data_IF_098800335607
#
_entry.id   IF_098800335607
#
_cell.length_a   1.000
_cell.length_b   1.000
_cell.length_c   1.000
_cell.angle_alpha   90.00
_cell.angle_beta   90.00
_cell.angle_gamma   90.00
#
_symmetry.space_group_name_H-M   'P 1'
#
loop_
_entity.id
_entity.type
_entity.pdbx_description
1 polymer ?
#
# COMPACT_ATOMS: atom_id res chain seq x y z
N UNK A 1 2.53 -2.15 -4.10
CA UNK A 1 2.90 -2.74 -2.30
C UNK A 1 4.69 -2.13 -2.26
N UNK A 2 5.78 -2.33 -3.09
CA UNK A 2 7.18 -2.07 -3.24
C UNK A 2 7.30 -0.22 -2.93
N UNK A 3 6.20 0.36 -3.72
CA UNK A 3 6.31 1.79 -3.77
C UNK A 3 6.13 2.53 -1.96
N UNK A 4 5.54 1.77 -1.36
CA UNK A 4 4.46 2.01 -0.26
C UNK A 4 5.38 1.40 1.13
N UNK A 5 5.05 0.01 1.21
CA UNK A 5 5.82 -0.57 2.15
C UNK A 5 7.68 -0.19 2.12
N UNK A 6 8.33 -0.04 1.29
CA UNK A 6 9.78 -0.15 0.82
C UNK A 6 10.42 1.57 1.36
N UNK A 7 9.80 2.06 -0.11
CA UNK A 7 9.84 3.61 -0.52
C UNK A 7 9.65 4.57 0.91
N UNK A 8 8.06 4.50 0.53
CA UNK A 8 7.62 5.82 1.31
C UNK A 8 7.70 5.15 3.13
N UNK A 9 7.33 3.95 3.52
CA UNK A 9 7.66 3.77 4.67
C UNK A 9 9.35 3.82 5.21
N UNK A 10 9.87 3.73 4.14
CA UNK A 10 11.89 3.78 4.04
C UNK A 10 11.49 4.93 4.98
N UNK A 11 11.23 6.15 3.88
CA UNK A 11 11.73 7.38 3.68
C UNK A 11 10.49 8.21 5.11
N UNK A 12 9.59 7.47 5.21
CA UNK A 12 9.31 7.49 6.56
C UNK A 12 9.91 7.53 8.01
N UNK A 13 10.80 5.67 8.13
CA UNK A 13 11.29 5.81 9.20
C UNK A 13 12.49 6.39 9.17
N UNK A 14 13.51 6.47 8.15
CA UNK A 14 15.01 7.45 7.88
C UNK A 14 14.55 8.59 8.72
N UNK A 15 13.46 9.70 8.35
CA UNK A 15 13.51 11.10 8.62
C UNK A 15 12.57 11.19 9.25
N UNK A 16 11.72 10.07 10.08
CA UNK A 16 11.69 10.27 11.41
C UNK A 16 12.85 9.67 12.39
N UNK A 17 13.64 8.52 12.31
CA UNK A 17 14.66 8.27 13.08
C UNK A 17 15.78 9.17 12.92
N UNK A 18 16.07 9.59 11.92
CA UNK A 18 17.34 10.64 11.62
C UNK A 18 16.78 12.22 12.99
N UNK A 19 15.58 12.29 13.18
CA UNK A 19 15.14 13.39 13.95
C UNK A 19 14.67 13.08 15.57
N UNK A 20 14.51 11.61 15.73
CA UNK A 20 13.65 11.11 16.95
C UNK A 20 14.82 9.90 18.01
N UNK A 21 15.56 9.70 17.03
CA UNK A 21 16.40 8.47 17.13
C UNK A 21 15.96 6.84 16.88
N UNK A 22 14.77 7.21 18.30
CA UNK A 22 13.85 5.96 18.19
C UNK A 22 12.39 6.34 18.08
N UNK A 23 11.08 5.72 17.53
CA UNK A 23 10.22 5.88 17.36
C UNK A 23 9.13 4.95 17.87
N UNK A 24 7.83 5.00 19.29
CA UNK A 24 7.02 3.99 19.28
C UNK A 24 6.31 4.08 18.24
N UNK A 25 5.45 3.04 18.48
CA UNK A 25 4.07 2.67 18.02
C UNK A 25 3.52 1.29 18.21
N UNK A 26 2.05 0.65 17.94
CA UNK A 26 1.19 0.01 18.66
C UNK A 26 1.65 -1.37 17.45
N UNK A 27 2.00 -2.19 18.20
CA UNK A 27 2.45 -3.05 17.96
C UNK A 27 1.29 -3.99 17.25
N UNK A 28 -0.14 -4.12 18.07
CA UNK A 28 -0.72 -4.46 17.62
C UNK A 28 -1.42 -4.28 16.03
N UNK A 29 -2.00 -2.63 15.93
CA UNK A 29 -2.02 -2.86 15.13
C UNK A 29 -1.46 -2.20 13.68
N UNK A 30 -0.02 -2.74 13.79
CA UNK A 30 0.88 -2.45 12.73
C UNK A 30 0.71 -4.03 12.35
N UNK A 31 1.05 -4.92 13.76
CA UNK A 31 1.14 -6.47 12.93
C UNK A 31 -0.42 -6.38 12.23
N UNK A 32 -1.86 -6.23 12.93
CA UNK A 32 -2.81 -6.28 11.54
C UNK A 32 -2.74 -5.97 10.47
N UNK A 33 -2.40 -4.75 10.36
CA UNK A 33 -2.04 -4.64 8.60
C UNK A 33 -1.38 -5.72 7.96
N UNK A 34 -0.22 -6.10 8.74
CA UNK A 34 1.01 -6.60 8.11
C UNK A 34 0.64 -7.80 7.89
N UNK A 35 -0.16 -8.74 8.54
CA UNK A 35 -1.01 -10.21 8.60
C UNK A 35 -2.09 -10.08 7.37
N UNK A 36 -2.77 -9.03 7.63
CA UNK A 36 -3.70 -8.90 6.10
C UNK A 36 -2.92 -8.91 4.87
N UNK A 37 -1.90 -7.62 5.01
CA UNK A 37 -1.42 -7.44 3.96
C UNK A 37 -0.52 -9.17 2.98
N UNK A 38 0.01 -9.14 3.77
CA UNK A 38 0.94 -10.64 3.69
C UNK A 38 0.04 -12.16 3.00
N UNK A 39 -1.34 -12.01 3.72
CA UNK A 39 -1.96 -12.58 3.23
C UNK A 39 -2.45 -12.80 1.95
N UNK A 40 -2.88 -11.28 1.44
CA UNK A 40 -3.41 -10.59 0.21
C UNK A 40 -2.52 -10.84 -0.54
N UNK A 41 -1.58 -10.38 -0.21
CA UNK A 41 -0.54 -10.61 -1.32
C UNK A 41 0.31 -12.09 -1.65
N UNK A 42 0.11 -13.25 -1.10
CA UNK A 42 1.04 -14.41 -1.45
C UNK A 42 0.18 -15.01 -1.76
N UNK A 43 -1.28 -15.24 -1.68
CA UNK A 43 -3.00 -15.23 -1.95
C UNK A 43 -3.11 -14.80 -3.22
N UNK A 44 -2.44 -13.64 -3.47
CA UNK A 44 -3.35 -12.94 -5.06
C UNK A 44 -1.83 -12.86 -5.91
N UNK A 45 -0.71 -12.81 -5.52
CA UNK A 45 0.40 -12.55 -6.23
C UNK A 45 1.17 -13.49 -6.32
N UNK A 46 1.66 -14.31 -5.67
CA UNK A 46 2.44 -15.44 -5.47
C UNK A 46 2.12 -17.11 -5.70
N UNK A 47 0.79 -17.20 -4.98
CA UNK A 47 0.18 -18.70 -5.16
C UNK A 47 -0.73 -18.96 -6.27
N UNK A 48 -0.60 -18.10 -7.85
CA UNK A 48 -1.00 -18.36 -8.92
C UNK A 48 -0.25 -19.24 -9.63
N UNK A 49 1.32 -18.65 -9.56
CA UNK A 49 2.35 -19.29 -9.70
C UNK A 49 2.80 -20.68 -9.45
N UNK A 50 2.14 -21.15 -8.77
CA UNK A 50 2.56 -22.91 -8.03
C UNK A 50 0.91 -23.39 -8.56
N UNK A 51 -0.19 -22.70 -8.81
CA UNK A 51 -0.94 -23.48 -8.93
C UNK A 51 -0.76 -24.58 -10.32
N UNK A 52 -1.45 -25.48 -10.23
CA UNK A 52 -1.32 -26.44 -11.45
C UNK A 52 -3.08 -26.57 -12.25
N UNK A 53 -3.94 -25.93 -11.96
CA UNK A 53 -5.33 -25.60 -12.37
C UNK A 53 -5.55 -25.39 -13.98
N UNK A 54 -4.31 -24.07 -14.27
CA UNK A 54 -3.87 -23.80 -15.44
C UNK A 54 -2.60 -23.47 -15.72
N UNK A 55 -2.30 -23.46 -17.07
CA UNK A 55 -1.03 -22.95 -17.59
C UNK A 55 -0.89 -21.78 -17.53
N UNK A 56 0.66 -21.36 -16.88
CA UNK A 56 1.05 -20.15 -16.32
C UNK A 56 0.55 -19.21 -15.27
N UNK A 57 0.98 -18.13 -15.07
CA UNK A 57 0.70 -17.35 -13.43
C UNK A 57 -0.76 -17.06 -13.34
N UNK A 58 -1.92 -17.57 -13.42
CA UNK A 58 -3.17 -17.12 -13.47
C UNK A 58 -3.61 -18.27 -12.49
N UNK A 59 -4.50 -17.81 -12.16
CA UNK A 59 -5.83 -19.22 -12.05
C UNK A 59 -7.45 -19.00 -12.44
N UNK A 60 -7.58 -20.56 -12.11
CA UNK A 60 -9.05 -20.66 -13.13
C UNK A 60 -10.20 -20.14 -12.39
N UNK A 61 -11.46 -20.00 -13.41
CA UNK A 61 -12.21 -18.74 -12.55
C UNK A 61 -13.00 -19.37 -11.62
N UNK A 62 -12.82 -20.32 -11.28
CA UNK A 62 -13.41 -20.88 -10.16
C UNK A 62 -12.47 -20.33 -8.59
N UNK A 63 -11.36 -20.22 -9.20
CA UNK A 63 -10.31 -19.60 -7.95
C UNK A 63 -10.42 -18.31 -7.97
N UNK A 64 -10.49 -17.64 -8.77
CA UNK A 64 -10.60 -16.22 -9.01
C UNK A 64 -11.80 -15.65 -8.57
N UNK A 65 -12.72 -16.13 -8.41
CA UNK A 65 -13.86 -15.53 -7.61
C UNK A 65 -13.64 -15.83 -6.51
N UNK A 66 -13.42 -17.13 -5.91
CA UNK A 66 -12.47 -17.24 -4.94
C UNK A 66 -11.85 -16.57 -3.72
N UNK A 67 -10.67 -16.19 -4.58
CA UNK A 67 -9.91 -15.08 -4.30
C UNK A 67 -11.10 -13.45 -4.09
N UNK A 68 -11.30 -13.11 -5.28
CA UNK A 68 -12.08 -11.96 -4.96
C UNK A 68 -13.26 -11.75 -4.02
N UNK A 69 -14.10 -12.81 -3.85
CA UNK A 69 -14.72 -13.06 -2.44
C UNK A 69 -13.66 -13.01 -1.39
N UNK A 70 -13.06 -13.83 -0.87
CA UNK A 70 -12.18 -14.07 0.33
C UNK A 70 -11.10 -12.25 0.59
N UNK A 71 -10.85 -12.08 -0.80
CA UNK A 71 -10.18 -10.50 -0.31
C UNK A 71 -11.22 -9.36 -0.28
N UNK A 72 -12.70 -9.25 -0.59
CA UNK A 72 -13.33 -8.41 -0.21
C UNK A 72 -13.95 -8.45 1.24
N UNK A 73 -14.33 -10.01 1.61
CA UNK A 73 -14.29 -10.55 2.94
C UNK A 73 -13.30 -9.96 4.45
N UNK A 74 -11.57 -10.62 3.69
CA UNK A 74 -10.68 -9.89 4.85
C UNK A 74 -10.34 -8.28 4.75
N UNK A 75 -10.74 -7.92 3.78
CA UNK A 75 -11.14 -6.11 4.00
C UNK A 75 -11.93 -5.74 4.45
N UNK A 76 -13.54 -6.17 4.61
CA UNK A 76 -14.32 -5.59 5.10
C UNK A 76 -13.77 -6.12 6.72
N UNK A 77 -13.86 -7.68 6.95
CA UNK A 77 -13.21 -7.94 8.14
C UNK A 77 -12.09 -6.60 8.82
N UNK A 78 -11.25 -6.54 7.98
CA UNK A 78 -10.07 -5.34 8.61
C UNK A 78 -10.71 -4.35 8.96
N UNK A 79 -11.33 -3.68 8.48
CA UNK A 79 -12.57 -2.69 8.27
C UNK A 79 -13.49 -2.20 9.32
N UNK A 80 -14.20 -3.25 9.35
CA UNK A 80 -14.98 -3.62 11.07
C UNK A 80 -14.14 -3.41 11.98
N UNK A 81 -13.43 -4.48 12.33
CA UNK A 81 -11.99 -4.34 13.28
C UNK A 81 -11.67 -2.89 13.32
N UNK A 82 -11.03 -2.12 12.43
CA UNK A 82 -10.26 -0.98 13.16
C UNK A 82 -11.22 0.40 13.39
N UNK A 83 -12.70 0.18 12.74
CA UNK A 83 -13.67 1.13 12.97
C UNK A 83 -14.45 0.84 13.97
N UNK A 84 -14.90 -0.07 14.78
CA UNK A 84 -15.85 -0.46 16.16
C UNK A 84 -14.82 -1.09 16.90
N UNK A 85 -14.79 -1.93 16.98
CA UNK A 85 -14.30 -2.85 18.10
C UNK A 85 -12.65 -2.79 18.61
N UNK A 86 -11.67 -2.53 17.77
CA UNK A 86 -10.48 -2.32 18.65
C UNK A 86 -9.71 -1.14 17.53
N UNK A 87 -10.43 -0.38 17.79
CA UNK A 87 -9.89 1.10 16.81
C UNK A 87 -8.60 1.72 17.65
N UNK A 88 -8.51 1.21 19.20
CA UNK A 88 -7.60 1.68 20.38
C UNK A 88 -6.45 0.85 19.53
N UNK A 89 -6.37 -0.23 18.91
CA UNK A 89 -4.94 -0.32 18.46
C UNK A 89 -4.00 0.17 17.12
N UNK A 90 -5.39 1.36 16.61
CA UNK A 90 -4.72 2.01 15.79
C UNK A 90 -4.77 3.84 16.56
N UNK A 91 -4.89 4.14 17.80
CA UNK A 91 -4.16 5.16 18.04
C UNK A 91 -3.51 5.63 18.08
N UNK A 92 -2.69 6.31 18.42
CA UNK A 92 -1.52 6.78 19.22
C UNK A 92 -1.39 6.38 20.57
N UNK A 93 -0.31 5.69 20.64
CA UNK A 93 0.44 5.46 22.24
C UNK A 93 -0.38 6.59 22.99
N UNK A 94 0.21 7.74 22.83
CA UNK A 94 0.25 9.05 23.46
C UNK A 94 -1.28 9.44 23.36
N UNK A 95 -1.61 9.34 22.45
CA UNK A 95 -3.69 9.80 22.45
C UNK A 95 -4.55 8.76 23.66
N UNK A 96 -4.03 7.29 23.50
CA UNK A 96 -4.82 6.79 24.06
C UNK A 96 -4.23 6.40 25.84
N UNK A 97 -3.10 7.44 26.17
CA UNK A 97 -2.96 8.12 27.28
C UNK A 97 -3.58 8.96 27.93
N UNK A 98 -4.78 9.42 27.14
CA UNK A 98 -5.36 10.97 27.42
C UNK A 98 -4.89 12.07 27.40
N UNK A 99 -3.77 12.32 27.04
CA UNK A 99 -3.54 13.41 26.33
C UNK A 99 -3.57 14.19 25.32
N UNK A 100 -4.97 15.02 25.13
CA UNK A 100 -6.13 15.35 24.04
C UNK A 100 -4.87 16.07 23.14
N UNK A 101 -5.19 15.99 21.99
CA UNK A 101 -4.33 16.47 20.44
C UNK A 101 -5.33 17.93 21.02
N UNK A 102 -5.02 19.05 20.73
CA UNK A 102 -5.66 20.28 20.50
C UNK A 102 -6.23 20.28 19.20
N UNK A 103 -7.40 19.82 18.69
CA UNK A 103 -7.80 20.27 17.74
C UNK A 103 -7.79 21.44 17.38
N UNK A 104 -7.10 22.20 16.59
CA UNK A 104 -7.38 23.75 15.79
C UNK A 104 -9.16 23.36 14.96
N UNK A 105 -9.54 24.30 15.07
CA UNK A 105 -10.97 24.13 14.70
C UNK A 105 -10.94 24.84 13.43
N UNK A 106 -10.97 24.58 12.63
CA UNK A 106 -11.32 24.52 10.86
C UNK A 106 -12.15 25.06 10.67
N UNK A 107 -12.34 26.03 9.67
CA UNK A 107 -14.32 25.82 9.66
C UNK A 107 -15.01 25.11 9.04
N UNK A 108 -15.98 24.75 10.18
CA UNK A 108 -16.71 23.66 10.11
C UNK A 108 -17.66 23.38 8.83
N UNK A 109 -17.79 23.25 7.59
CA UNK A 109 -18.02 23.10 6.76
C UNK A 109 -19.38 21.57 6.75
N UNK A 110 -20.64 22.11 6.00
CA UNK A 110 -21.75 20.52 6.25
C UNK A 110 -21.16 19.53 5.75
N UNK A 111 -21.26 18.11 6.02
CA UNK A 111 -21.07 16.80 5.50
C UNK A 111 -20.94 16.98 4.19
N UNK A 112 -22.28 17.69 3.23
CA UNK A 112 -22.33 17.65 2.10
C UNK A 112 -21.37 18.08 1.58
N UNK A 113 -21.10 19.48 2.00
CA UNK A 113 -19.97 19.77 1.36
C UNK A 113 -18.73 19.16 0.98
N UNK A 114 -18.22 18.34 1.98
CA UNK A 114 -16.84 17.54 1.92
C UNK A 114 -17.06 16.47 0.96
N UNK A 115 -18.85 16.24 0.85
CA UNK A 115 -18.68 14.26 0.10
C UNK A 115 -18.37 15.18 -1.35
N UNK A 116 -19.25 16.32 -1.59
CA UNK A 116 -19.29 16.57 -2.91
C UNK A 116 -17.84 17.03 -3.51
N UNK A 117 -16.90 18.00 -2.44
CA UNK A 117 -15.74 18.42 -2.66
C UNK A 117 -15.06 17.11 -3.06
N UNK A 118 -14.98 15.82 -2.38
CA UNK A 118 -14.28 14.62 -2.37
C UNK A 118 -14.61 13.75 -3.68
N UNK A 119 -16.06 14.00 -4.03
CA UNK A 119 -16.53 13.33 -5.27
C UNK A 119 -15.53 14.10 -6.42
N UNK A 120 -15.49 15.67 -6.54
CA UNK A 120 -15.02 16.34 -7.66
C UNK A 120 -13.63 16.63 -7.57
N UNK A 121 -13.22 16.59 -6.78
CA UNK A 121 -11.42 16.29 -6.40
C UNK A 121 -10.88 14.81 -6.90
N UNK A 122 -11.97 13.58 -6.50
CA UNK A 122 -11.54 12.38 -7.30
C UNK A 122 -11.60 12.78 -8.53
N UNK A 123 -12.69 13.19 -9.01
CA UNK A 123 -12.82 12.99 -10.67
C UNK A 123 -11.59 13.31 -11.43
N UNK A 124 -10.98 14.71 -10.96
CA UNK A 124 -10.01 15.43 -10.96
C UNK A 124 -8.88 14.81 -11.00
N UNK A 125 -8.52 14.07 -9.87
CA UNK A 125 -7.35 13.50 -9.91
C UNK A 125 -7.35 12.49 -11.08
N UNK A 126 -8.73 11.57 -11.01
CA UNK A 126 -8.59 10.49 -11.80
C UNK A 126 -8.31 10.84 -13.33
N UNK A 127 -9.11 11.72 -13.58
CA UNK A 127 -9.01 12.48 -15.26
C UNK A 127 -7.70 13.01 -15.50
N UNK A 128 -6.76 13.20 -14.58
CA UNK A 128 -5.49 14.01 -14.36
C UNK A 128 -4.43 12.60 -14.81
N UNK A 129 -4.59 11.56 -13.97
CA UNK A 129 -3.50 10.68 -13.74
C UNK A 129 -4.09 9.69 -15.13
N UNK A 130 -5.03 10.07 -15.72
CA UNK A 130 -5.29 8.84 -16.97
C UNK A 130 -5.16 9.72 -18.30
N UNK A 131 -5.30 11.04 -18.79
CA UNK A 131 -4.44 11.89 -19.08
C UNK A 131 -2.74 11.74 -19.10
N UNK A 132 -2.20 12.14 -18.15
CA UNK A 132 -0.75 11.84 -17.84
C UNK A 132 -0.15 10.44 -18.11
N UNK A 133 -0.69 9.48 -17.71
CA UNK A 133 0.06 8.07 -18.45
C UNK A 133 0.21 8.12 -20.12
N UNK A 134 -0.55 9.03 -20.98
CA UNK A 134 -0.85 8.63 -22.16
C UNK A 134 0.70 9.46 -23.08
N UNK A 135 1.40 10.59 -22.48
CA UNK A 135 2.21 11.32 -23.04
C UNK A 135 3.68 10.56 -22.37
N UNK A 136 3.18 9.95 -21.29
CA UNK A 136 4.39 9.45 -20.11
C UNK A 136 4.95 7.99 -20.81
N UNK A 137 3.22 6.99 -21.28
CA UNK A 137 3.57 5.95 -22.10
C UNK A 137 4.35 6.07 -23.55
N UNK A 138 4.16 7.11 -24.16
CA UNK A 138 4.90 7.48 -25.58
C UNK A 138 5.97 8.27 -25.41
N UNK A 139 6.42 8.66 -24.07
CA UNK A 139 7.82 9.15 -23.49
C UNK A 139 8.42 7.91 -23.44
N UNK A 140 7.96 6.71 -22.70
CA UNK A 140 8.69 5.42 -22.09
C UNK A 140 8.93 4.75 -24.12
N UNK A 141 7.88 4.79 -24.49
CA UNK A 141 8.46 4.03 -25.93
C UNK A 141 9.62 4.85 -26.78
N UNK A 142 9.24 6.11 -26.87
CA UNK A 142 10.77 6.68 -27.26
C UNK A 142 11.80 6.56 -27.17
N UNK A 143 12.06 6.67 -26.06
CA UNK A 143 13.23 6.44 -25.21
C UNK A 143 13.55 4.85 -25.29
N UNK A 144 12.72 3.81 -25.47
CA UNK A 144 13.00 2.40 -25.14
C UNK A 144 13.21 1.94 -24.05
N UNK A 145 12.50 2.48 -23.02
CA UNK A 145 12.47 2.53 -21.23
C UNK A 145 11.60 0.92 -21.24
N UNK A 146 11.69 0.58 -20.28
CA UNK A 146 10.78 -0.31 -19.71
C UNK A 146 9.56 -0.45 -19.53
N UNK A 147 8.53 -0.95 -20.15
CA UNK A 147 6.39 -0.57 -19.81
C UNK A 147 6.80 -0.68 -18.14
N UNK A 148 7.04 -1.08 -17.55
CA UNK A 148 6.60 -1.38 -15.87
C UNK A 148 7.33 0.22 -15.32
N UNK A 149 8.24 0.85 -15.96
CA UNK A 149 8.21 2.02 -15.35
C UNK A 149 7.37 2.79 -15.12
N UNK A 150 6.24 2.74 -16.41
CA UNK A 150 5.30 3.64 -16.55
C UNK A 150 4.37 3.20 -14.97
N UNK A 151 3.72 2.59 -15.20
CA UNK A 151 3.32 1.86 -14.27
C UNK A 151 3.60 2.04 -12.76
N UNK A 152 5.16 2.34 -12.55
CA UNK A 152 5.38 2.78 -11.25
C UNK A 152 5.12 4.19 -10.83
N UNK A 153 5.65 4.75 -12.18
CA UNK A 153 5.35 6.60 -12.16
C UNK A 153 3.92 6.77 -11.70
N UNK A 154 3.19 5.96 -12.23
CA UNK A 154 1.46 6.21 -12.36
C UNK A 154 1.48 5.83 -11.12
N UNK A 155 1.52 4.76 -10.24
CA UNK A 155 1.61 4.75 -8.95
C UNK A 155 1.80 5.34 -7.69
N UNK A 156 3.14 5.91 -8.01
CA UNK A 156 3.96 7.24 -7.22
C UNK A 156 3.17 8.26 -7.63
N UNK A 157 2.17 8.75 -8.54
CA UNK A 157 2.02 9.77 -8.60
C UNK A 157 0.55 9.73 -7.58
N UNK A 158 -0.23 8.80 -8.13
CA UNK A 158 -1.53 8.19 -7.08
C UNK A 158 -1.26 8.41 -5.60
N UNK A 159 -0.25 7.65 -5.39
CA UNK A 159 0.43 7.47 -4.21
C UNK A 159 0.60 8.65 -3.35
N UNK A 160 1.32 9.51 -4.32
CA UNK A 160 1.87 10.55 -3.67
C UNK A 160 1.48 11.69 -2.54
N UNK A 161 0.06 12.12 -2.32
CA UNK A 161 -0.45 12.72 -1.49
C UNK A 161 -0.80 11.82 0.00
N UNK A 162 -0.88 10.86 0.04
CA UNK A 162 -1.20 9.63 1.39
C UNK A 162 0.61 9.67 1.62
N UNK A 163 1.78 9.03 0.55
CA UNK A 163 3.23 9.50 1.04
C UNK A 163 3.28 11.24 1.84
N UNK A 164 2.95 11.70 1.46
CA UNK A 164 3.42 13.13 1.65
C UNK A 164 2.80 13.61 3.05
N UNK A 165 1.54 12.80 3.43
CA UNK A 165 1.37 12.73 4.86
C UNK A 165 1.54 12.30 5.87
N UNK A 166 1.93 10.74 5.41
CA UNK A 166 2.71 9.26 6.45
C UNK A 166 3.76 10.11 6.57
N UNK A 167 4.70 10.46 5.39
CA UNK A 167 6.32 11.32 6.27
C UNK A 167 5.79 12.23 7.15
N UNK A 168 5.31 13.29 6.99
CA UNK A 168 4.59 14.72 7.64
C UNK A 168 4.73 14.27 8.98
N UNK A 169 3.92 12.77 9.07
CA UNK A 169 2.92 12.04 10.53
C UNK A 169 4.61 11.72 11.06
N UNK A 170 5.42 10.92 10.67
CA UNK A 170 6.62 10.79 11.04
C UNK A 170 7.64 10.91 11.37
N UNK A 171 7.43 12.01 10.83
CA UNK A 171 8.74 13.82 11.13
C UNK A 171 7.91 14.35 12.59
N UNK A 172 6.62 14.58 12.85
CA UNK A 172 6.28 14.73 14.22
C UNK A 172 5.88 13.76 15.16
N UNK A 173 6.84 12.56 14.90
CA UNK A 173 6.84 11.77 16.03
C UNK A 173 5.36 11.08 16.32
N UNK A 174 4.43 10.94 15.09
CA UNK A 174 3.40 10.22 14.84
C UNK A 174 3.31 9.27 13.82
N UNK A 175 4.31 7.72 14.69
CA UNK A 175 4.68 6.98 13.78
C UNK A 175 3.68 6.02 13.79
N UNK A 176 2.37 6.11 14.41
CA UNK A 176 1.10 5.52 14.15
C UNK A 176 0.39 5.56 12.99
N UNK A 177 0.01 6.87 13.16
CA UNK A 177 -0.70 8.08 11.94
C UNK A 177 0.23 7.56 10.62
N UNK A 178 1.39 7.61 10.52
CA UNK A 178 2.06 7.34 9.16
C UNK A 178 1.74 6.04 9.33
N UNK A 179 2.29 4.93 9.94
CA UNK A 179 1.51 3.27 9.45
C UNK A 179 0.09 2.63 9.08
N UNK A 180 -0.65 3.62 9.53
CA UNK A 180 -2.06 3.83 9.51
C UNK A 180 -2.45 4.50 7.89
N UNK A 181 -1.61 5.26 7.70
CA UNK A 181 -1.72 6.22 6.53
C UNK A 181 -1.21 5.09 5.28
N UNK A 182 -0.22 5.04 5.35
CA UNK A 182 0.70 4.34 4.37
C UNK A 182 0.88 2.69 4.57
N UNK A 183 0.38 1.86 5.40
CA UNK A 183 -0.36 0.45 5.56
C UNK A 183 -1.93 0.27 5.27
N UNK A 184 -2.36 1.34 5.34
CA UNK A 184 -4.03 1.25 4.87
C UNK A 184 -3.83 1.62 3.81
N UNK A 185 -3.49 2.17 3.11
CA UNK A 185 -3.13 2.77 1.56
C UNK A 185 -2.98 1.09 0.64
N UNK A 186 -1.81 0.38 1.43
CA UNK A 186 -1.68 -0.73 0.66
C UNK A 186 -2.52 -2.01 0.88
N UNK A 187 -3.17 -1.91 1.98
CA UNK A 187 -4.31 -3.02 2.29
C UNK A 187 -5.16 -2.51 1.25
N UNK A 188 -5.94 -1.43 1.55
CA UNK A 188 -7.09 -0.60 0.57
C UNK A 188 -6.67 -1.07 -1.24
N UNK A 189 -5.18 -1.00 -1.03
CA UNK A 189 -5.12 -0.71 -2.63
C UNK A 189 -5.13 -2.65 -3.31
N UNK A 190 -4.31 -3.28 -2.59
CA UNK A 190 -4.14 -5.01 -2.57
C UNK A 190 -5.84 -5.43 -2.84
N UNK A 191 -6.89 -5.30 -1.31
CA UNK A 191 -7.89 -5.67 -1.22
C UNK A 191 -8.83 -5.58 -1.51
N UNK A 192 -8.69 -4.13 -2.53
CA UNK A 192 -10.05 -3.67 -3.83
C UNK A 192 -9.28 -3.68 -4.77
N UNK A 193 -8.12 -4.41 -5.32
CA UNK A 193 -7.78 -4.28 -6.54
C UNK A 193 -7.77 -5.41 -7.13
N UNK A 194 -7.68 -6.81 -6.69
CA UNK A 194 -7.77 -7.85 -7.11
C UNK A 194 -9.29 -8.24 -7.29
N UNK A 195 -9.73 -7.79 -6.61
CA UNK A 195 -11.55 -8.14 -6.84
C UNK A 195 -11.83 -7.31 -8.15
N UNK A 196 -11.70 -6.01 -7.93
CA UNK A 196 -12.23 -5.40 -9.15
C UNK A 196 -11.65 -5.77 -10.48
N UNK A 197 -10.20 -5.74 -10.44
CA UNK A 197 -9.25 -6.51 -11.99
C UNK A 197 -10.09 -8.08 -12.43
N UNK A 198 -10.25 -9.03 -11.46
CA UNK A 198 -11.02 -10.05 -11.44
C UNK A 198 -12.26 -9.88 -11.99
N UNK A 199 -12.80 -9.10 -11.69
CA UNK A 199 -14.38 -8.75 -12.01
C UNK A 199 -14.56 -8.12 -13.09
N UNK A 200 -13.62 -6.84 -13.68
CA UNK A 200 -13.20 -6.91 -15.52
C UNK A 200 -12.75 -7.71 -16.00
N UNK A 201 -11.77 -8.47 -15.56
CA UNK A 201 -11.47 -9.60 -16.73
C UNK A 201 -12.50 -10.68 -17.04
N UNK A 202 -13.05 -11.12 -15.70
CA UNK A 202 -14.64 -11.80 -16.03
C UNK A 202 -15.79 -11.25 -17.17
N UNK A 203 -16.21 -9.79 -16.90
CA UNK A 203 -16.72 -9.20 -17.73
C UNK A 203 -16.42 -8.85 -19.31
N UNK A 204 -15.01 -8.61 -19.27
CA UNK A 204 -14.36 -8.25 -20.41
C UNK A 204 -14.18 -9.76 -21.15
N UNK A 205 -14.49 -10.88 -20.75
CA UNK A 205 -13.79 -11.98 -21.05
C UNK A 205 -12.30 -12.22 -21.55
N UNK A 206 -11.67 -11.32 -20.74
CA UNK A 206 -10.09 -11.34 -20.97
C UNK A 206 -9.82 -12.26 -19.67
N UNK A 207 -7.86 -12.67 -19.67
CA UNK A 207 -7.17 -13.30 -18.93
C UNK A 207 -6.41 -12.62 -17.72
N UNK A 208 -6.76 -12.61 -16.77
CA UNK A 208 -6.07 -12.06 -16.08
C UNK A 208 -4.76 -12.61 -15.14
N UNK A 209 -3.41 -12.51 -15.74
CA UNK A 209 -2.55 -12.82 -15.04
C UNK A 209 -2.03 -11.95 -13.68
N UNK A 210 -2.21 -12.73 -12.26
CA UNK A 210 -2.04 -12.03 -11.28
C UNK A 210 -0.73 -12.37 -10.55
N UNK A 211 -0.09 -13.56 -10.90
CA UNK A 211 1.23 -13.99 -10.27
C UNK A 211 2.85 -13.10 -10.40
N UNK A 212 2.84 -12.72 -10.17
CA UNK A 212 4.34 -11.84 -10.16
C UNK A 212 5.17 -13.11 -10.59
N UNK A 213 6.22 -13.26 -10.98
CA UNK A 213 7.49 -13.18 -12.38
C UNK A 213 8.83 -13.16 -11.97
N UNK A 214 9.80 -13.89 -11.82
CA UNK A 214 10.90 -13.64 -12.53
C UNK A 214 11.63 -13.02 -10.67
N UNK A 215 12.37 -12.02 -10.92
CA UNK A 215 13.33 -11.43 -9.54
C UNK A 215 11.83 -10.79 -8.68
N UNK A 216 11.01 -10.37 -9.40
CA UNK A 216 10.01 -9.53 -8.55
C UNK A 216 9.69 -10.23 -7.26
N UNK A 217 9.34 -11.95 -7.59
CA UNK A 217 8.85 -12.49 -6.22
C UNK A 217 9.53 -12.63 -5.12
N UNK A 218 10.72 -13.11 -5.20
CA UNK A 218 11.48 -13.30 -3.85
C UNK A 218 11.45 -11.80 -3.50
N UNK A 219 11.67 -10.79 -4.13
CA UNK A 219 11.55 -9.15 -3.76
C UNK A 219 10.32 -9.03 -3.02
N UNK A 220 9.28 -9.28 -3.67
CA UNK A 220 8.27 -9.38 -2.54
C UNK A 220 8.19 -10.32 -0.92
N UNK A 221 8.46 -11.44 -1.62
CA UNK A 221 8.70 -12.25 -0.28
C UNK A 221 9.72 -11.40 0.80
N UNK A 222 11.12 -11.00 0.41
CA UNK A 222 11.80 -10.24 1.41
C UNK A 222 11.13 -9.37 1.84
N UNK A 223 10.47 -8.23 1.34
CA UNK A 223 9.56 -7.57 2.39
C UNK A 223 8.92 -7.46 2.54
N UNK A 224 7.90 -8.37 2.43
CA UNK A 224 7.16 -8.68 4.09
C UNK A 224 7.70 -9.32 4.62
N UNK A 225 8.62 -10.14 4.56
CA UNK A 225 9.39 -10.54 5.66
C UNK A 225 10.46 -9.34 6.47
N UNK A 226 11.13 -8.45 5.79
CA UNK A 226 11.39 -7.09 6.37
C UNK A 226 10.54 -6.58 7.14
N UNK A 227 9.65 -6.35 6.59
CA UNK A 227 8.37 -5.38 7.69
C UNK A 227 7.75 -5.96 8.05
N UNK A 228 7.68 -7.19 8.78
CA UNK A 228 7.34 -8.08 9.89
C UNK A 228 8.30 -7.48 11.15
N UNK A 229 9.31 -7.97 10.65
CA UNK A 229 10.67 -7.63 11.15
C UNK A 229 10.81 -6.23 11.58
N UNK A 230 10.55 -5.54 11.13
CA UNK A 230 10.75 -3.73 11.47
C UNK A 230 9.46 -3.48 12.26
N UNK A 231 8.14 -4.19 12.32
CA UNK A 231 7.29 -3.74 13.00
C UNK A 231 7.04 -4.97 14.35
N UNK A 232 7.61 -5.84 14.44
CA UNK A 232 7.35 -6.89 15.43
C UNK A 232 8.23 -6.21 16.91
N UNK A 233 8.99 -5.34 16.90
CA UNK A 233 9.79 -5.10 18.27
C UNK A 233 9.53 -3.92 18.66
N UNK A 234 8.46 -3.35 18.30
CA UNK A 234 8.04 -1.92 19.20
C UNK A 234 8.32 -0.76 19.30
N UNK A 235 9.58 -0.55 18.46
CA UNK A 235 10.19 0.95 18.64
C UNK A 235 10.86 0.56 16.91
N UNK A 236 11.14 2.03 16.23
CA UNK A 236 11.60 1.59 14.88
C UNK A 236 13.10 2.27 15.10
N UNK A 237 14.22 2.53 13.87
CA UNK A 237 15.34 3.35 13.66
C UNK A 237 15.47 3.70 12.60
N UNK A 238 16.08 4.28 12.24
CA UNK A 238 17.15 4.98 11.21
C UNK A 238 17.49 3.70 9.78
N UNK A 239 18.20 2.53 10.77
CA UNK A 239 18.70 0.79 9.96
C UNK A 239 17.31 0.54 9.37
N UNK A 240 16.56 0.36 9.62
CA UNK A 240 15.01 -0.28 9.18
C UNK A 240 14.54 0.52 8.44
N UNK A 241 14.80 1.85 7.93
CA UNK A 241 14.24 2.58 7.28
C UNK A 241 15.02 2.17 5.98
N UNK A 242 16.60 2.13 5.93
CA UNK A 242 17.78 2.45 5.28
C UNK A 242 17.42 1.16 4.63
N UNK A 243 16.96 -0.54 5.22
CA UNK A 243 16.93 -1.21 4.57
C UNK A 243 15.68 -1.57 3.72
N UNK A 244 14.66 -1.15 4.25
CA UNK A 244 13.44 -0.66 2.89
C UNK A 244 13.49 0.04 1.66
N UNK A 245 14.27 1.33 1.84
CA UNK A 245 14.77 2.21 0.59
C UNK A 245 15.67 0.93 -0.03
N UNK A 246 16.77 0.51 0.32
CA UNK A 246 17.92 -0.52 -0.13
C UNK A 246 16.72 -1.53 -1.40
N UNK A 247 15.74 -2.11 -0.30
CA UNK A 247 15.34 -2.73 -0.98
C UNK A 247 14.09 -1.82 -2.40
N UNK A 248 13.61 -0.72 -1.85
CA UNK A 248 12.63 -0.19 -2.87
C UNK A 248 13.67 0.25 -3.96
N UNK A 249 15.18 0.62 -4.16
CA UNK A 249 16.24 0.78 -5.06
C UNK A 249 16.41 -0.42 -5.50
N UNK A 250 16.47 -1.62 -5.22
CA UNK A 250 16.57 -2.81 -5.81
C UNK A 250 15.63 -3.28 -6.90
N UNK A 251 14.09 -2.60 -6.02
CA UNK A 251 13.14 -3.04 -7.16
C UNK A 251 13.38 -1.80 -8.37
N UNK A 252 13.32 -0.62 -8.42
CA UNK A 252 13.69 0.12 -9.28
C UNK A 252 14.44 -0.54 -10.11
N UNK A 253 16.08 -1.02 -9.87
CA UNK A 253 17.19 -1.68 -10.52
C UNK A 253 16.50 -3.09 -11.49
N UNK A 254 15.37 -3.48 -10.90
CA UNK A 254 14.70 -5.26 -11.56
C UNK A 254 14.11 -4.05 -12.60
N UNK A 255 13.57 -2.76 -13.17
CA UNK A 255 12.45 -2.54 -13.75
C UNK A 255 13.50 -2.74 -14.73
N UNK A 256 14.94 -2.00 -14.77
CA UNK A 256 15.67 -1.57 -16.34
C UNK A 256 16.60 -3.46 -16.28
N UNK A 257 16.58 -3.84 -15.36
CA UNK A 257 17.57 -5.26 -15.08
C UNK A 257 16.81 -6.03 -14.48
N UNK A 258 15.99 -6.65 -15.50
CA UNK A 258 14.88 -7.46 -14.86
C UNK A 258 15.71 -9.02 -14.26
#
# INVERSE_FOLDING_TARGET
IMIALNGLIGLSLLLGGLRHHEQDYNLQGASSYLNTIMALSVLGLVLPNFTTSMSGPRFSTVQEIFLAVSSIGLYAIFLLIQTTRHSGFFMELKEAAGHGSEHHPGPMHSTLYHAVMLILYLLVVVVLAEKFAIPLDNSIERFGMPQALGGAIVAGLVLAPEALSGINAARKNQLQRSVNILHGSVLASIGLTIPAVITIGIMSKRTVTLGIEGGNLPLLLLTLAVSVVTFTSGKTNVLQGCIHLVLFAVFLLLIFCP
#
